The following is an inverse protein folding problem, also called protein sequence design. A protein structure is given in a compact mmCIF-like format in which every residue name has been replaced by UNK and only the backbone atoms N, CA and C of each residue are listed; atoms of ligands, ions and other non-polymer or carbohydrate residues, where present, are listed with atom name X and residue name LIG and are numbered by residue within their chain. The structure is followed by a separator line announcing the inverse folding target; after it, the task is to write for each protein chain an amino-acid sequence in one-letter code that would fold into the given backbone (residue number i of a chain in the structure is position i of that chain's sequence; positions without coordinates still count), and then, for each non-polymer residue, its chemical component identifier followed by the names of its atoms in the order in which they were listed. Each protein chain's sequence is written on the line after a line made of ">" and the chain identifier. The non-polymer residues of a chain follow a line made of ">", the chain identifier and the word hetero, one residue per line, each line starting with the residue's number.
data_IF_228280594334
#
_entry.id   IF_228280594334
#
_cell.length_a   1.000
_cell.length_b   1.000
_cell.length_c   1.000
_cell.angle_alpha   90.00
_cell.angle_beta   90.00
_cell.angle_gamma   90.00
#
_symmetry.space_group_name_H-M   'P 1'
#
loop_
_entity.id
_entity.type
_entity.pdbx_description
1 polymer ?
#
# COMPACT_ATOMS: atom_id res chain seq x y z
N UNK A 1 -54.82 -2.13 60.50
CA UNK A 1 -54.78 -3.08 59.68
C UNK A 1 -53.47 -2.57 58.96
N UNK A 2 -52.44 -2.87 59.16
CA UNK A 2 -50.90 -2.79 58.39
C UNK A 2 -50.57 -3.84 58.43
N UNK A 3 -50.04 -4.73 57.30
CA UNK A 3 -49.19 -5.45 57.05
C UNK A 3 -48.20 -5.60 55.58
N UNK A 4 -46.68 -5.77 56.94
CA UNK A 4 -45.47 -5.22 56.17
C UNK A 4 -45.21 -6.38 55.45
N UNK A 5 -44.77 -6.57 54.17
CA UNK A 5 -44.31 -7.63 53.60
C UNK A 5 -42.96 -7.26 53.16
N UNK A 6 -41.74 -7.84 53.58
CA UNK A 6 -40.82 -8.32 53.67
C UNK A 6 -40.17 -8.77 52.26
N UNK A 7 -40.04 -8.31 51.15
CA UNK A 7 -39.14 -9.60 50.30
C UNK A 7 -37.94 -9.92 50.18
N UNK A 8 -37.69 -11.10 50.44
CA UNK A 8 -36.18 -11.17 50.43
C UNK A 8 -35.82 -11.95 48.84
N UNK A 9 -34.80 -10.71 48.77
CA UNK A 9 -34.09 -11.18 47.16
C UNK A 9 -33.08 -11.98 47.33
N UNK A 10 -33.13 -12.82 46.84
CA UNK A 10 -32.24 -14.29 46.24
C UNK A 10 -31.11 -13.52 45.95
N UNK A 11 -29.53 -12.92 45.81
CA UNK A 11 -28.68 -12.60 45.40
C UNK A 11 -27.68 -14.02 44.76
N UNK A 12 -27.79 -13.90 43.13
CA UNK A 12 -26.97 -15.14 42.66
C UNK A 12 -25.55 -14.79 42.46
N UNK A 13 -24.49 -14.68 43.29
CA UNK A 13 -23.51 -14.67 42.47
C UNK A 13 -22.61 -15.71 42.15
N UNK A 14 -22.66 -15.10 40.68
CA UNK A 14 -21.90 -15.43 39.09
C UNK A 14 -20.76 -15.51 39.74
N UNK A 15 -20.11 -16.41 40.11
CA UNK A 15 -18.35 -16.61 39.96
C UNK A 15 -17.66 -16.52 38.73
N UNK A 16 -17.15 -15.85 37.93
CA UNK A 16 -16.66 -15.88 36.81
C UNK A 16 -15.01 -16.39 36.95
N UNK A 17 -15.29 -17.35 36.32
CA UNK A 17 -13.95 -18.51 36.25
C UNK A 17 -12.81 -18.07 35.20
N UNK A 18 -11.53 -17.36 35.53
CA UNK A 18 -10.80 -16.83 34.64
C UNK A 18 -10.14 -17.90 33.70
N UNK A 19 -10.91 -17.60 32.76
CA UNK A 19 -10.38 -18.15 31.58
C UNK A 19 -9.02 -17.77 30.75
N UNK A 20 -7.80 -18.75 31.39
CA UNK A 20 -6.90 -18.80 31.29
C UNK A 20 -6.69 -19.11 29.90
N UNK A 21 -5.91 -17.48 29.49
CA UNK A 21 -5.73 -17.75 27.93
C UNK A 21 -4.21 -18.66 27.65
N UNK A 22 -5.25 -19.27 26.93
CA UNK A 22 -4.36 -20.13 25.96
C UNK A 22 -2.86 -19.53 25.18
N UNK A 23 -1.87 -20.43 25.32
CA UNK A 23 -0.55 -19.63 24.74
C UNK A 23 -0.58 -19.56 23.68
N UNK A 24 -0.55 -18.38 22.91
CA UNK A 24 -1.29 -17.41 21.55
C UNK A 24 0.62 -18.40 20.85
N UNK A 25 0.00 -19.67 19.85
CA UNK A 25 1.14 -19.95 19.08
C UNK A 25 2.08 -18.67 18.79
N UNK A 26 3.46 -18.82 18.53
CA UNK A 26 4.14 -17.89 17.66
C UNK A 26 3.73 -17.16 16.21
N UNK A 27 3.84 -16.12 16.06
CA UNK A 27 3.42 -15.99 14.48
C UNK A 27 4.67 -16.70 13.65
N UNK A 28 3.68 -17.17 12.29
CA UNK A 28 4.45 -18.12 11.63
C UNK A 28 5.76 -16.95 10.98
N UNK A 29 6.52 -17.72 10.23
CA UNK A 29 7.59 -16.95 9.95
C UNK A 29 7.02 -16.34 8.73
N UNK A 30 7.77 -14.95 7.98
CA UNK A 30 7.10 -14.42 6.50
C UNK A 30 7.68 -15.66 5.71
N UNK A 31 6.96 -15.35 4.19
CA UNK A 31 7.73 -16.36 3.00
C UNK A 31 9.68 -15.86 3.16
N UNK A 32 10.21 -16.49 3.02
CA UNK A 32 11.65 -16.42 2.63
C UNK A 32 11.79 -15.56 1.42
N UNK A 33 12.44 -14.78 2.07
CA UNK A 33 13.16 -13.06 1.07
C UNK A 33 14.54 -13.46 1.32
N UNK A 34 15.45 -13.09 0.17
CA UNK A 34 16.41 -12.46 0.00
C UNK A 34 17.06 -11.71 0.81
N UNK A 35 18.08 -11.92 1.88
CA UNK A 35 18.42 -11.17 3.04
C UNK A 35 19.14 -9.80 2.63
N UNK A 36 19.25 -8.67 3.91
CA UNK A 36 20.24 -8.08 3.44
C UNK A 36 21.35 -7.72 2.82
N UNK A 37 22.04 -7.08 1.78
CA UNK A 37 23.02 -7.46 1.30
C UNK A 37 22.88 -7.89 0.23
N UNK A 38 22.15 -9.15 -0.16
CA UNK A 38 21.96 -10.26 -2.16
C UNK A 38 21.90 -8.96 -2.75
N UNK A 39 22.31 -9.49 -4.08
CA UNK A 39 21.83 -8.78 -5.31
C UNK A 39 20.59 -8.54 -5.87
N UNK A 40 19.56 -9.60 -4.93
CA UNK A 40 17.71 -9.78 -4.93
C UNK A 40 17.34 -9.33 -3.48
N UNK A 41 18.07 -8.61 -2.57
CA UNK A 41 17.75 -8.40 -1.31
C UNK A 41 15.81 -7.98 -1.39
N UNK A 42 15.30 -8.42 -0.93
CA UNK A 42 13.87 -8.57 -0.52
C UNK A 42 13.09 -9.21 -1.58
N UNK A 43 13.84 -9.67 -2.93
CA UNK A 43 12.73 -10.51 -3.95
C UNK A 43 12.23 -11.90 -2.92
N UNK A 44 11.45 -12.41 -3.50
CA UNK A 44 10.66 -14.02 -2.70
C UNK A 44 11.86 -15.07 -3.12
N UNK A 45 12.52 -15.63 -2.81
CA UNK A 45 13.34 -17.09 -3.24
C UNK A 45 12.09 -17.94 -4.17
N UNK A 46 11.29 -17.76 -4.18
CA UNK A 46 10.53 -18.94 -4.69
C UNK A 46 8.96 -18.96 -4.90
N UNK A 47 8.09 -19.14 -6.20
CA UNK A 47 6.84 -19.08 -6.18
C UNK A 47 5.58 -20.03 -5.08
N UNK A 48 6.71 -20.59 -4.37
CA UNK A 48 6.25 -21.63 -3.43
C UNK A 48 4.91 -21.05 -2.41
N UNK A 49 3.84 -21.47 -2.51
CA UNK A 49 2.91 -20.54 -1.29
C UNK A 49 3.21 -20.76 -0.09
N UNK A 50 3.49 -19.57 0.88
CA UNK A 50 3.94 -19.58 2.38
C UNK A 50 2.64 -18.83 3.40
N UNK A 51 3.12 -19.23 4.50
CA UNK A 51 1.87 -18.83 5.51
C UNK A 51 1.52 -16.82 5.33
N UNK A 52 0.48 -16.63 4.37
CA UNK A 52 0.14 -15.55 4.43
C UNK A 52 -1.42 -15.39 5.05
N UNK A 53 -2.03 -16.07 4.72
CA UNK A 53 -3.36 -15.80 5.14
C UNK A 53 -3.86 -17.49 6.09
N UNK A 54 -3.48 -18.23 6.04
CA UNK A 54 -3.69 -19.48 6.91
C UNK A 54 -2.06 -19.54 7.58
N UNK A 55 -2.38 -19.99 8.64
CA UNK A 55 -1.29 -21.21 9.47
C UNK A 55 -0.60 -22.18 8.88
N UNK A 56 -1.41 -22.97 7.91
CA UNK A 56 -0.80 -23.70 6.81
C UNK A 56 -0.64 -23.05 5.46
N UNK A 57 0.72 -23.93 5.21
CA UNK A 57 0.92 -23.29 4.01
C UNK A 57 0.61 -23.57 2.72
N UNK A 58 -0.32 -25.21 3.12
CA UNK A 58 -0.89 -25.73 2.16
C UNK A 58 -2.05 -25.03 1.81
N UNK A 59 -2.69 -24.22 2.45
CA UNK A 59 -3.88 -23.95 2.66
C UNK A 59 -4.26 -22.96 1.03
N UNK A 60 -5.26 -23.16 0.94
CA UNK A 60 -6.08 -22.50 -0.35
C UNK A 60 -5.48 -21.35 -0.95
N UNK A 61 -6.30 -20.52 0.55
CA UNK A 61 -6.08 -19.02 0.33
C UNK A 61 -4.60 -18.31 -0.13
N UNK A 62 -3.41 -19.14 0.66
CA UNK A 62 -2.02 -19.44 0.56
C UNK A 62 -1.01 -19.45 -0.66
N UNK A 63 -2.24 -20.27 -1.39
CA UNK A 63 -1.81 -20.96 -2.95
C UNK A 63 -2.49 -19.81 -3.74
N UNK A 64 -3.88 -19.45 -3.37
CA UNK A 64 -4.33 -18.07 -4.10
C UNK A 64 -3.44 -17.19 -4.40
N UNK A 65 -3.31 -16.66 -3.12
CA UNK A 65 -2.45 -15.62 -2.75
C UNK A 65 -0.83 -15.47 -3.87
N UNK A 66 -0.37 -16.57 -3.54
CA UNK A 66 0.69 -17.14 -4.56
C UNK A 66 0.76 -17.02 -5.98
N UNK A 67 -0.60 -17.62 -6.49
CA UNK A 67 -0.86 -17.67 -7.88
C UNK A 67 -1.33 -16.17 -7.89
N UNK A 68 -1.60 -15.29 -7.49
CA UNK A 68 -2.11 -13.84 -8.17
C UNK A 68 -0.60 -13.03 -7.37
N UNK A 69 0.12 -13.49 -6.57
CA UNK A 69 1.20 -11.86 -6.03
C UNK A 69 2.64 -12.46 -6.50
N UNK A 70 2.92 -13.56 -6.74
CA UNK A 70 4.22 -13.94 -6.99
C UNK A 70 4.27 -14.58 -8.98
N UNK A 71 5.65 -13.96 -9.48
CA UNK A 71 5.77 -14.41 -10.65
C UNK A 71 6.99 -14.24 -11.25
N UNK A 72 7.56 -15.49 -11.64
CA UNK A 72 9.12 -15.96 -12.36
C UNK A 72 8.67 -15.24 -13.36
N UNK A 73 9.62 -13.85 -13.78
CA UNK A 73 9.69 -13.95 -14.97
C UNK A 73 11.07 -12.88 -15.12
N UNK A 74 11.60 -12.42 -16.55
CA UNK A 74 12.72 -11.46 -17.01
C UNK A 74 11.88 -9.88 -16.68
N UNK A 75 12.79 -9.47 -16.08
CA UNK A 75 12.01 -8.06 -15.66
C UNK A 75 12.31 -6.93 -16.93
N UNK A 76 11.35 -6.28 -17.46
CA UNK A 76 12.01 -5.44 -18.60
C UNK A 76 12.61 -4.53 -18.81
N UNK A 77 12.78 -4.28 -17.46
CA UNK A 77 13.91 -2.91 -17.18
C UNK A 77 14.74 -3.58 -15.81
N UNK A 78 16.41 -3.35 -15.83
CA UNK A 78 17.02 -2.68 -15.23
C UNK A 78 17.64 -1.75 -14.99
N UNK A 79 16.97 -1.20 -13.62
CA UNK A 79 18.00 0.35 -13.43
C UNK A 79 19.36 -0.06 -12.91
N UNK A 80 20.39 0.44 -13.38
CA UNK A 80 21.56 0.64 -12.35
C UNK A 80 21.62 1.18 -11.50
N UNK A 81 20.85 0.52 -10.31
CA UNK A 81 20.98 1.10 -8.64
C UNK A 81 21.39 -0.19 -8.27
N UNK A 82 21.56 -1.42 -8.91
CA UNK A 82 22.08 -2.92 -8.41
C UNK A 82 23.50 -2.54 -8.26
N UNK A 83 24.09 -3.07 -6.99
CA UNK A 83 25.68 -3.07 -6.93
C UNK A 83 26.67 -3.73 -8.26
N UNK A 84 25.76 -4.97 -8.85
CA UNK A 84 26.36 -4.70 -10.44
C UNK A 84 26.73 -4.06 -11.23
N UNK A 85 25.57 -3.05 -11.42
CA UNK A 85 24.96 -2.49 -12.33
C UNK A 85 26.05 -1.12 -12.03
N UNK A 86 26.43 -1.05 -11.17
CA UNK A 86 27.57 0.30 -11.03
C UNK A 86 28.97 0.05 -10.50
N UNK A 87 29.13 -1.97 -10.85
CA UNK A 87 30.78 -1.71 -10.26
C UNK A 87 31.66 -1.05 -11.02
N UNK A 88 30.73 -1.18 -12.73
CA UNK A 88 32.39 -0.66 -13.80
C UNK A 88 31.60 1.21 -14.28
N UNK A 89 31.14 1.63 -13.47
CA UNK A 89 30.11 2.82 -13.81
C UNK A 89 30.98 4.37 -12.72
N UNK A 90 31.61 5.79 -13.12
CA UNK A 90 31.49 6.32 -12.26
C UNK A 90 30.29 7.10 -12.55
N UNK A 91 30.23 7.79 -10.42
CA UNK A 91 29.15 8.54 -10.36
C UNK A 91 28.29 9.53 -11.03
N UNK A 92 29.04 9.67 -12.05
CA UNK A 92 29.17 10.98 -13.12
C UNK A 92 28.15 10.45 -14.14
N UNK A 93 28.34 9.35 -14.98
CA UNK A 93 27.52 8.44 -15.82
C UNK A 93 26.64 7.68 -14.65
N UNK A 94 26.39 7.92 -14.20
CA UNK A 94 25.07 7.15 -12.92
C UNK A 94 24.11 7.73 -12.80
N UNK A 95 24.77 9.06 -12.19
CA UNK A 95 23.32 10.23 -12.24
C UNK A 95 23.18 11.03 -13.23
N UNK A 96 21.73 10.71 -14.40
CA UNK A 96 21.77 11.02 -15.51
C UNK A 96 20.76 12.21 -15.40
N UNK A 97 20.68 13.22 -16.43
CA UNK A 97 19.88 13.94 -16.60
C UNK A 97 18.58 13.92 -16.55
N UNK A 98 17.06 14.15 -16.22
CA UNK A 98 16.38 13.40 -15.91
C UNK A 98 15.64 12.36 -15.40
N UNK A 99 16.55 11.50 -15.31
CA UNK A 99 16.37 10.00 -13.97
C UNK A 99 17.89 9.48 -13.45
N UNK A 100 17.90 9.63 -12.25
CA UNK A 100 18.35 9.58 -11.59
C UNK A 100 19.50 8.65 -11.56
N UNK A 101 19.20 7.32 -12.30
CA UNK A 101 19.60 6.14 -12.61
C UNK A 101 19.85 5.88 -14.05
N UNK A 102 20.70 5.26 -14.65
CA UNK A 102 20.96 4.41 -15.74
C UNK A 102 19.69 3.37 -15.88
N UNK A 103 19.21 2.89 -16.93
CA UNK A 103 18.54 1.21 -17.41
C UNK A 103 18.90 1.00 -18.45
N UNK A 104 18.76 -0.70 -18.41
CA UNK A 104 18.87 -1.76 -19.17
C UNK A 104 17.85 -2.21 -18.94
N UNK A 105 17.65 -2.99 -20.69
CA UNK A 105 16.92 -4.12 -20.59
C UNK A 105 17.15 -5.02 -19.96
N UNK A 106 16.18 -6.03 -19.32
CA UNK A 106 16.56 -7.51 -18.88
C UNK A 106 16.55 -8.18 -19.69
N UNK A 107 17.03 -9.41 -19.61
CA UNK A 107 17.44 -10.54 -20.50
C UNK A 107 16.88 -11.93 -19.62
N UNK A 108 17.34 -12.96 -19.84
CA UNK A 108 17.24 -13.74 -19.62
C UNK A 108 18.15 -14.33 -18.04
N UNK A 109 19.12 -13.90 -18.45
CA UNK A 109 20.14 -14.06 -16.99
C UNK A 109 19.77 -13.26 -15.45
N UNK A 110 18.47 -12.32 -16.20
CA UNK A 110 18.44 -11.80 -14.70
C UNK A 110 16.47 -11.79 -14.81
N UNK A 111 16.26 -13.32 -15.18
CA UNK A 111 15.02 -14.02 -14.87
C UNK A 111 15.27 -14.13 -13.14
N UNK A 112 14.07 -13.63 -11.99
CA UNK A 112 13.84 -14.18 -10.66
C UNK A 112 12.35 -14.19 -10.92
N UNK A 113 12.14 -14.55 -9.53
CA UNK A 113 10.58 -14.43 -8.95
C UNK A 113 10.71 -12.94 -8.43
N UNK A 114 9.49 -12.21 -9.05
CA UNK A 114 8.65 -10.85 -8.13
C UNK A 114 7.73 -11.29 -7.36
N UNK A 115 7.44 -10.58 -6.48
CA UNK A 115 6.04 -10.62 -5.56
C UNK A 115 5.98 -10.65 -4.51
N UNK A 116 5.56 -11.46 -3.61
CA UNK A 116 4.88 -11.63 -2.39
C UNK A 116 3.91 -11.13 -1.51
N UNK A 117 4.43 -10.84 -0.74
CA UNK A 117 3.40 -9.80 0.37
C UNK A 117 3.73 -8.77 0.03
N UNK A 118 3.21 -7.72 -0.95
CA UNK A 118 4.25 -6.52 -1.79
C UNK A 118 2.61 -6.00 -2.07
N UNK A 119 2.67 -4.43 -2.42
CA UNK A 119 1.48 -3.65 -2.64
C UNK A 119 0.88 -3.60 -4.15
N UNK A 120 1.49 -4.37 -4.92
CA UNK A 120 1.17 -4.54 -6.04
C UNK A 120 1.49 -5.76 -7.05
N UNK A 121 0.59 -6.74 -7.29
CA UNK A 121 0.91 -8.17 -8.12
C UNK A 121 1.82 -7.98 -8.91
N UNK A 122 2.59 -8.75 -8.81
CA UNK A 122 3.98 -8.88 -10.11
C UNK A 122 2.84 -9.60 -11.41
N UNK A 123 1.74 -9.97 -11.43
CA UNK A 123 1.32 -10.95 -12.24
C UNK A 123 0.81 -9.82 -13.94
N UNK A 124 1.76 -10.37 -14.96
CA UNK A 124 2.20 -9.90 -16.04
C UNK A 124 1.16 -10.43 -17.23
N UNK A 125 1.09 -12.04 -17.01
CA UNK A 125 0.04 -12.44 -17.60
C UNK A 125 -0.35 -14.04 -17.33
N UNK A 126 -1.20 -14.87 -17.36
CA UNK A 126 -1.60 -15.76 -16.98
C UNK A 126 -1.47 -16.93 -18.37
N UNK A 127 -0.70 -17.99 -17.93
CA UNK A 127 -1.01 -19.21 -18.65
C UNK A 127 -1.39 -20.59 -18.12
N UNK A 128 -2.04 -21.44 -19.15
CA UNK A 128 -3.15 -22.31 -19.15
C UNK A 128 -2.62 -23.14 -17.58
N UNK A 129 -2.12 -23.70 -16.85
CA UNK A 129 -1.36 -24.35 -15.91
C UNK A 129 -2.12 -23.53 -14.69
N UNK A 130 -1.66 -22.39 -14.88
CA UNK A 130 -2.22 -20.93 -13.74
C UNK A 130 -3.38 -20.69 -13.85
N UNK A 131 -4.21 -20.40 -14.77
CA UNK A 131 -5.45 -20.28 -15.04
C UNK A 131 -6.06 -21.42 -14.22
N UNK A 132 -5.76 -22.68 -14.56
CA UNK A 132 -6.73 -23.82 -14.25
C UNK A 132 -6.59 -23.93 -12.93
N UNK A 133 -5.34 -23.79 -12.12
CA UNK A 133 -5.35 -23.33 -10.77
C UNK A 133 -5.88 -22.42 -10.38
N UNK A 134 -6.25 -21.52 -10.67
CA UNK A 134 -6.82 -19.71 -10.14
C UNK A 134 -8.29 -20.19 -10.32
N UNK A 135 -9.03 -20.91 -11.42
CA UNK A 135 -10.25 -21.49 -11.52
C UNK A 135 -10.76 -21.93 -10.36
N UNK A 136 -10.09 -23.25 -10.31
CA UNK A 136 -10.84 -24.11 -9.38
C UNK A 136 -10.59 -23.15 -7.77
N UNK A 137 -8.95 -22.61 -7.30
CA UNK A 137 -9.02 -21.84 -6.14
C UNK A 137 -9.89 -21.21 -5.98
N UNK A 138 -10.37 -19.95 -6.80
CA UNK A 138 -11.14 -19.10 -7.05
C UNK A 138 -12.87 -19.49 -6.72
N UNK A 139 -13.11 -20.48 -7.27
CA UNK A 139 -14.30 -21.73 -7.01
C UNK A 139 -14.77 -21.70 -5.13
N UNK A 140 -13.40 -21.75 -4.74
CA UNK A 140 -13.77 -22.09 -3.49
C UNK A 140 -13.95 -20.93 -2.21
N UNK A 141 -13.94 -19.94 -3.07
CA UNK A 141 -14.31 -18.66 -2.83
C UNK A 141 -15.80 -17.76 -3.33
N UNK A 142 -16.42 -18.13 -3.98
CA UNK A 142 -16.76 -17.82 -5.33
C UNK A 142 -18.20 -17.01 -4.92
N UNK A 143 -18.60 -17.97 -3.57
CA UNK A 143 -19.88 -16.76 -2.83
C UNK A 143 -20.17 -16.62 -1.30
N UNK A 144 -21.07 -16.09 -1.01
CA UNK A 144 -21.29 -15.67 0.68
C UNK A 144 -20.87 -16.62 1.52
N UNK A 145 -21.53 -17.50 1.02
CA UNK A 145 -21.16 -18.70 2.20
C UNK A 145 -20.15 -19.53 2.45
N UNK A 146 -19.34 -19.44 1.10
CA UNK A 146 -18.29 -20.42 1.29
C UNK A 146 -17.30 -19.71 1.85
N UNK A 147 -17.23 -17.73 1.78
CA UNK A 147 -16.14 -17.19 2.16
C UNK A 147 -16.50 -17.12 4.01
N UNK A 148 -18.03 -17.55 4.92
CA UNK A 148 -18.44 -17.26 5.97
C UNK A 148 -18.14 -18.57 6.68
N UNK A 149 -18.11 -19.66 5.27
CA UNK A 149 -17.44 -21.25 6.03
C UNK A 149 -15.96 -21.35 6.85
N UNK A 150 -15.02 -20.01 5.78
CA UNK A 150 -13.96 -19.91 5.76
C UNK A 150 -13.24 -19.66 7.44
N UNK A 151 -12.64 -19.89 8.06
CA UNK A 151 -11.82 -19.44 9.35
C UNK A 151 -11.13 -18.37 9.39
N UNK A 152 -10.29 -17.88 8.48
CA UNK A 152 -9.42 -17.40 7.83
C UNK A 152 -9.93 -15.92 7.82
N UNK A 153 -11.09 -16.29 6.75
CA UNK A 153 -11.70 -15.45 6.69
C UNK A 153 -13.00 -14.34 7.29
N UNK A 154 -13.05 -14.88 8.66
CA UNK A 154 -13.67 -14.09 9.78
C UNK A 154 -13.72 -12.92 10.65
N UNK A 155 -12.47 -12.87 10.58
CA UNK A 155 -11.44 -10.90 10.74
C UNK A 155 -12.00 -10.20 9.74
N UNK A 156 -13.05 -8.97 9.72
CA UNK A 156 -12.85 -8.11 8.68
C UNK A 156 -12.05 -7.55 7.81
N UNK A 157 -10.73 -7.28 8.45
CA UNK A 157 -9.33 -6.40 8.53
C UNK A 157 -9.18 -7.00 7.14
N UNK A 158 -9.06 -8.96 7.68
CA UNK A 158 -8.51 -9.90 6.73
C UNK A 158 -8.99 -10.27 5.45
N UNK A 159 -10.20 -10.61 5.61
CA UNK A 159 -11.43 -10.25 4.38
C UNK A 159 -10.90 -9.34 3.64
N UNK A 160 -11.24 -8.21 3.60
CA UNK A 160 -11.14 -6.47 3.22
C UNK A 160 -9.23 -6.56 1.96
N UNK A 161 -8.54 -7.27 3.29
CA UNK A 161 -6.97 -7.59 2.46
C UNK A 161 -6.93 -8.38 1.29
N UNK A 162 -8.01 -9.53 1.49
CA UNK A 162 -8.15 -10.44 0.61
C UNK A 162 -8.59 -9.80 -0.53
N UNK A 163 -10.05 -9.31 -0.04
CA UNK A 163 -10.89 -8.44 -1.51
C UNK A 163 -9.73 -7.97 -2.35
N UNK A 164 -9.27 -7.16 -1.62
CA UNK A 164 -8.32 -5.80 -2.47
C UNK A 164 -7.15 -6.65 -3.47
N UNK A 165 -6.47 -7.69 -2.51
CA UNK A 165 -5.69 -8.69 -3.64
C UNK A 165 -6.06 -8.98 -4.64
N UNK A 166 -7.33 -9.76 -4.73
CA UNK A 166 -8.33 -10.20 -5.95
C UNK A 166 -8.68 -9.38 -6.89
N UNK A 167 -9.34 -7.56 -6.52
CA UNK A 167 -9.82 -7.19 -7.26
C UNK A 167 -8.12 -6.34 -8.06
N UNK A 168 -7.07 -6.32 -7.25
CA UNK A 168 -6.32 -5.54 -8.13
C UNK A 168 -5.32 -6.30 -9.25
N UNK A 169 -5.99 -7.37 -8.98
CA UNK A 169 -5.32 -8.30 -9.87
C UNK A 169 -6.12 -8.59 -11.20
N UNK A 170 -7.46 -8.87 -10.64
CA UNK A 170 -8.40 -8.74 -11.76
C UNK A 170 -8.48 -7.40 -12.34
N UNK A 171 -8.54 -5.90 -11.86
CA UNK A 171 -8.34 -4.79 -12.15
C UNK A 171 -7.25 -4.64 -13.70
N UNK A 172 -6.16 -5.19 -13.22
CA UNK A 172 -5.12 -5.08 -13.91
C UNK A 172 -5.11 -6.03 -15.00
N UNK A 173 -5.49 -7.46 -14.80
CA UNK A 173 -5.90 -8.06 -16.29
C UNK A 173 -6.95 -7.35 -17.16
N UNK A 174 -8.38 -7.01 -16.32
CA UNK A 174 -9.35 -5.55 -16.94
C UNK A 174 -8.59 -4.87 -17.76
N UNK A 175 -7.75 -3.95 -17.51
CA UNK A 175 -7.59 -2.84 -17.73
C UNK A 175 -6.06 -2.79 -18.51
N UNK A 176 -5.12 -3.51 -18.46
CA UNK A 176 -3.68 -3.49 -19.03
C UNK A 176 -3.79 -3.92 -20.14
N UNK A 177 -3.23 -2.49 -20.80
CA UNK A 177 -3.08 -2.26 -22.39
C UNK A 177 -1.63 -2.38 -22.62
N UNK A 178 -1.05 -2.32 -21.89
CA UNK A 178 0.79 -2.34 -21.79
C UNK A 178 0.76 -4.01 -21.95
N UNK A 179 0.50 -4.68 -21.19
CA UNK A 179 0.85 -6.34 -21.21
C UNK A 179 -0.46 -7.09 -21.81
N UNK A 180 -1.30 -6.61 -22.38
CA UNK A 180 -2.59 -7.29 -23.37
C UNK A 180 -3.40 -6.78 -22.08
N UNK A 181 -4.86 -6.55 -22.35
CA UNK A 181 -6.11 -6.66 -21.99
C UNK A 181 -6.09 -8.17 -22.03
N UNK A 182 -6.43 -9.14 -20.74
CA UNK A 182 -7.10 -10.40 -20.82
C UNK A 182 -8.51 -10.49 -21.79
N UNK A 183 -8.26 -11.26 -22.28
CA UNK A 183 -9.27 -12.05 -22.85
C UNK A 183 -11.01 -13.27 -22.18
N UNK A 184 -9.66 -13.51 -21.22
CA UNK A 184 -10.40 -15.01 -20.42
C UNK A 184 -11.61 -14.36 -19.85
N UNK A 185 -12.28 -13.91 -20.57
CA UNK A 185 -13.58 -13.42 -19.58
C UNK A 185 -14.14 -14.57 -18.52
N UNK A 186 -13.79 -15.99 -18.38
CA UNK A 186 -14.27 -16.84 -17.42
C UNK A 186 -12.99 -16.42 -16.11
N UNK A 187 -12.20 -16.13 -16.60
CA UNK A 187 -11.08 -16.09 -15.37
C UNK A 187 -11.80 -14.76 -14.78
N UNK A 188 -11.24 -13.59 -15.38
CA UNK A 188 -12.25 -12.23 -15.26
C UNK A 188 -13.18 -12.39 -14.39
N UNK A 189 -14.40 -13.22 -14.57
CA UNK A 189 -15.65 -13.17 -14.09
C UNK A 189 -15.58 -14.17 -12.83
N UNK A 190 -14.42 -15.29 -12.67
CA UNK A 190 -14.48 -15.80 -11.51
C UNK A 190 -13.90 -15.06 -10.13
N UNK A 191 -12.91 -14.15 -10.87
CA UNK A 191 -12.13 -12.93 -9.86
C UNK A 191 -13.42 -11.91 -9.99
N UNK A 192 -14.02 -11.98 -10.30
CA UNK A 192 -14.75 -10.61 -9.70
C UNK A 192 -16.17 -11.59 -8.79
N UNK A 193 -16.58 -12.31 -9.30
CA UNK A 193 -17.23 -13.29 -8.36
C UNK A 193 -16.68 -13.21 -7.06
N UNK A 194 -15.61 -13.15 -7.06
CA UNK A 194 -14.49 -13.70 -5.75
C UNK A 194 -14.81 -12.45 -5.02
N UNK A 195 -14.41 -11.33 -5.56
CA UNK A 195 -14.45 -9.60 -5.25
C UNK A 195 -16.18 -9.05 -4.57
N UNK A 196 -17.20 -9.95 -5.09
CA UNK A 196 -17.87 -9.70 -4.37
C UNK A 196 -18.58 -10.63 -3.58
N UNK A 197 -18.50 -11.83 -3.22
CA UNK A 197 -17.98 -13.06 -2.02
C UNK A 197 -17.63 -12.42 -0.97
N UNK A 198 -16.26 -11.84 -0.99
CA UNK A 198 -16.08 -11.45 -0.12
C UNK A 198 -16.57 -9.75 0.53
N UNK A 199 -17.11 -9.31 0.16
CA UNK A 199 -17.88 -7.77 0.66
C UNK A 199 -18.62 -8.12 1.73
N UNK A 200 -18.31 -6.89 2.44
CA UNK A 200 -18.48 -6.25 4.11
C UNK A 200 -20.02 -5.90 3.90
N UNK A 201 -20.72 -5.02 4.36
CA UNK A 201 -21.97 -4.12 4.44
C UNK A 201 -20.95 -2.51 4.76
N UNK A 202 -21.24 -1.57 3.97
CA UNK A 202 -20.46 -0.39 4.06
C UNK A 202 -20.40 0.00 5.41
N UNK A 203 -21.45 -0.20 6.75
CA UNK A 203 -21.49 0.06 7.97
C UNK A 203 -19.87 -0.63 8.54
N UNK A 204 -20.07 -1.89 8.35
CA UNK A 204 -18.92 -2.99 8.63
C UNK A 204 -17.40 -1.87 8.20
N UNK A 205 -17.71 -1.91 7.20
CA UNK A 205 -16.44 -1.32 5.98
C UNK A 205 -15.75 0.30 6.81
N UNK A 206 -16.95 1.35 6.72
CA UNK A 206 -16.64 2.21 7.39
C UNK A 206 -16.34 2.09 9.02
N UNK A 207 -16.61 1.71 9.97
CA UNK A 207 -16.04 0.67 11.42
C UNK A 207 -14.66 0.10 11.65
N UNK A 208 -14.28 -0.50 10.61
CA UNK A 208 -12.91 -1.12 10.48
C UNK A 208 -11.60 -0.54 11.62
N UNK A 209 -11.30 -1.15 12.33
CA UNK A 209 -10.35 0.02 12.74
C UNK A 209 -9.12 0.32 11.74
N UNK A 210 -7.98 1.36 11.96
CA UNK A 210 -7.24 1.93 11.01
C UNK A 210 -6.37 1.26 10.69
N UNK A 211 -5.45 0.70 12.18
CA UNK A 211 -4.56 0.24 12.59
C UNK A 211 -3.52 0.99 12.63
N UNK A 212 -3.69 2.63 12.59
CA UNK A 212 -2.76 3.57 12.99
C UNK A 212 -2.03 3.57 14.38
N UNK A 213 -3.26 3.08 15.06
CA UNK A 213 -2.32 2.69 16.32
C UNK A 213 -1.37 1.65 16.22
N UNK A 214 -1.46 0.37 15.57
CA UNK A 214 -0.86 -0.53 15.73
C UNK A 214 0.50 -0.07 14.97
N UNK A 215 0.95 0.51 13.91
CA UNK A 215 1.61 1.27 13.40
C UNK A 215 2.21 2.03 14.60
N UNK A 216 1.85 2.84 15.07
CA UNK A 216 2.63 4.17 16.00
C UNK A 216 3.15 3.19 17.14
N UNK A 217 2.36 2.01 17.42
CA UNK A 217 3.23 1.31 18.66
C UNK A 217 4.14 0.13 18.04
N UNK A 218 4.47 -0.22 17.08
CA UNK A 218 5.27 -1.19 16.58
C UNK A 218 6.46 0.30 16.41
N UNK A 219 6.26 1.02 16.01
CA UNK A 219 7.60 1.79 15.34
C UNK A 219 7.55 3.11 16.45
N UNK A 220 7.41 3.30 17.98
CA UNK A 220 7.49 3.44 18.68
C UNK A 220 8.58 4.28 19.52
N UNK A 221 9.89 3.54 18.55
CA UNK A 221 10.96 4.13 19.49
C UNK A 221 11.94 4.71 18.08
N UNK A 222 11.40 4.80 16.82
CA UNK A 222 12.03 5.15 15.50
C UNK A 222 11.24 6.41 15.51
N UNK A 223 11.24 7.47 16.44
CA UNK A 223 11.04 8.68 16.01
C UNK A 223 11.58 10.16 15.90
N UNK A 224 12.66 9.65 15.70
CA UNK A 224 14.33 10.41 15.35
C UNK A 224 14.38 10.22 14.15
N UNK A 225 14.85 10.77 12.69
CA UNK A 225 15.76 10.63 11.82
C UNK A 225 16.69 10.04 11.93
N UNK A 226 17.40 8.60 11.67
CA UNK A 226 19.18 8.65 11.51
C UNK A 226 19.55 8.70 9.76
N UNK A 227 18.99 7.59 9.13
CA UNK A 227 19.54 7.66 8.00
C UNK A 227 17.82 6.52 7.37
N UNK A 228 18.11 6.55 5.83
CA UNK A 228 16.80 5.95 4.97
C UNK A 228 16.61 4.50 5.49
N UNK A 229 17.49 3.56 5.59
CA UNK A 229 18.03 2.54 5.54
C UNK A 229 17.14 2.16 7.20
N UNK A 230 16.99 2.62 8.59
CA UNK A 230 16.53 2.80 9.79
C UNK A 230 14.98 3.26 9.79
N UNK A 231 13.92 2.54 10.24
CA UNK A 231 12.91 2.94 10.54
C UNK A 231 12.97 4.30 11.27
N UNK A 232 11.74 5.02 10.72
CA UNK A 232 11.44 6.27 11.12
C UNK A 232 9.89 6.79 10.79
N UNK A 233 9.17 6.98 12.11
CA UNK A 233 8.51 7.43 11.99
C UNK A 233 8.01 8.04 12.95
N UNK A 234 7.36 9.94 12.34
CA UNK A 234 7.17 10.89 13.35
C UNK A 234 5.60 10.45 13.85
N UNK A 235 5.12 11.35 14.55
CA UNK A 235 4.13 11.44 15.38
C UNK A 235 3.29 11.88 14.04
N UNK A 236 2.14 10.90 13.44
CA UNK A 236 1.98 11.08 12.51
C UNK A 236 -0.05 11.30 12.72
N UNK A 237 -0.45 11.99 12.01
CA UNK A 237 -1.34 13.16 12.12
C UNK A 237 -2.79 12.43 11.86
N UNK A 238 -3.26 11.02 12.74
CA UNK A 238 -4.11 10.17 11.73
C UNK A 238 -5.61 10.53 12.39
N UNK A 239 -5.47 11.05 13.92
CA UNK A 239 -6.26 11.71 14.74
C UNK A 239 -6.21 12.75 15.30
N UNK A 240 -5.28 13.64 14.44
CA UNK A 240 -4.62 14.69 15.18
C UNK A 240 -5.16 15.66 15.73
N UNK A 241 -5.58 16.57 17.14
CA UNK A 241 -6.34 17.13 17.30
C UNK A 241 -6.13 18.82 16.17
N UNK A 242 -6.62 19.79 16.58
CA UNK A 242 -6.68 21.07 15.45
C UNK A 242 -4.96 21.42 15.88
N UNK A 243 -4.55 21.32 16.82
CA UNK A 243 -3.01 21.50 17.29
C UNK A 243 -1.74 21.19 16.65
N UNK A 244 -2.27 20.00 15.94
CA UNK A 244 -1.23 19.22 15.37
C UNK A 244 -0.40 20.00 14.11
N UNK A 245 0.52 20.11 13.95
CA UNK A 245 1.95 20.36 13.09
C UNK A 245 1.26 20.17 11.61
N UNK A 246 0.96 19.13 11.73
CA UNK A 246 0.73 18.55 10.36
C UNK A 246 -0.60 18.98 9.51
N UNK A 247 -0.75 19.68 8.96
CA UNK A 247 -2.07 19.94 7.61
C UNK A 247 -2.31 18.95 6.80
N UNK A 248 -3.39 18.25 6.64
CA UNK A 248 -4.08 17.71 5.31
C UNK A 248 -4.01 18.96 4.09
N UNK A 249 -3.83 18.24 2.96
CA UNK A 249 -3.25 19.18 1.83
C UNK A 249 -4.63 18.04 0.97
N UNK A 250 -5.03 19.11 0.30
CA UNK A 250 -6.46 18.64 -0.41
C UNK A 250 -5.88 19.10 -1.92
N UNK A 251 -6.04 18.50 -3.02
CA UNK A 251 -5.43 19.02 -4.29
C UNK A 251 -6.06 17.90 -5.48
N UNK A 252 -6.26 18.31 -7.04
CA UNK A 252 -6.41 18.10 -8.08
C UNK A 252 -5.92 16.65 -8.19
N UNK A 253 -6.36 15.59 -8.38
CA UNK A 253 -6.11 14.14 -8.23
C UNK A 253 -4.99 14.30 -9.49
N UNK A 254 -3.65 13.67 -9.76
CA UNK A 254 -3.14 13.17 -10.49
C UNK A 254 -3.39 11.57 -10.53
N UNK A 255 -2.77 10.74 -11.96
CA UNK A 255 -2.44 9.26 -11.35
C UNK A 255 -3.06 8.72 -10.42
N UNK A 256 -1.43 8.54 -9.88
CA UNK A 256 -1.00 7.98 -8.31
C UNK A 256 -1.97 8.67 -7.22
N UNK A 257 -2.90 9.44 -7.27
CA UNK A 257 -4.19 9.72 -6.46
C UNK A 257 -4.94 9.19 -7.07
N UNK A 258 -5.21 8.99 -7.72
CA UNK A 258 -7.02 8.48 -8.34
C UNK A 258 -7.52 7.21 -8.15
N UNK A 259 -8.38 7.10 -7.38
CA UNK A 259 -8.85 5.64 -6.34
C UNK A 259 -9.06 4.59 -7.88
N UNK A 260 -9.31 4.90 -9.21
CA UNK A 260 -9.39 3.87 -10.29
C UNK A 260 -7.93 3.20 -10.60
N UNK A 261 -6.50 3.82 -10.54
CA UNK A 261 -6.09 3.24 -10.72
C UNK A 261 -5.13 3.34 -9.58
N UNK A 262 -4.97 3.54 -8.42
CA UNK A 262 -4.16 3.58 -7.00
C UNK A 262 -4.99 2.04 -6.31
N UNK A 263 -6.34 1.91 -6.59
CA UNK A 263 -7.23 1.13 -6.05
C UNK A 263 -7.53 1.58 -4.56
N UNK A 264 -7.10 2.61 -4.09
CA UNK A 264 -6.97 3.31 -2.63
C UNK A 264 -7.10 4.62 -2.65
N UNK A 265 -7.74 5.10 -1.46
CA UNK A 265 -7.86 6.72 -0.92
C UNK A 265 -6.45 6.88 -0.61
N UNK A 266 -6.23 8.29 -0.76
CA UNK A 266 -4.80 8.71 -0.93
C UNK A 266 -4.99 9.85 -0.05
N UNK A 267 -4.68 10.51 1.09
CA UNK A 267 -4.49 11.40 1.66
C UNK A 267 -3.20 11.69 1.69
N UNK A 268 -2.82 12.98 2.07
CA UNK A 268 -1.44 13.75 1.67
C UNK A 268 -1.28 14.50 3.08
N UNK A 269 -0.33 14.42 3.95
CA UNK A 269 -0.58 15.73 5.28
C UNK A 269 1.56 16.28 4.89
N UNK A 270 1.42 17.47 5.48
CA UNK A 270 2.53 18.85 5.34
C UNK A 270 2.69 18.72 6.56
N UNK A 271 4.26 18.90 7.23
CA UNK A 271 4.38 19.32 8.37
C UNK A 271 5.89 20.36 8.41
N UNK A 272 5.73 21.30 7.98
CA UNK A 272 6.64 22.69 8.22
C UNK A 272 7.33 23.13 9.55
N UNK A 273 6.89 22.01 10.31
CA UNK A 273 7.41 22.69 11.88
C UNK A 273 6.50 22.75 12.67
N UNK A 274 5.73 23.79 12.44
CA UNK A 274 4.04 23.67 12.82
C UNK A 274 3.16 24.29 12.14
N UNK A 275 1.82 23.91 12.90
CA UNK A 275 0.61 24.20 11.46
C UNK A 275 0.08 25.55 11.22
N UNK A 276 1.16 26.91 11.48
CA UNK A 276 0.61 27.82 10.74
C UNK A 276 1.42 28.13 10.13
N UNK A 277 3.26 27.44 9.95
CA UNK A 277 3.98 26.99 9.21
C UNK A 277 3.35 26.10 8.05
N UNK A 278 2.72 25.45 8.25
CA UNK A 278 2.32 24.33 7.47
C UNK A 278 1.22 24.82 6.09
N UNK A 279 0.29 25.31 7.02
CA UNK A 279 -0.78 26.04 6.27
C UNK A 279 -0.20 27.06 5.64
N UNK A 280 0.30 28.04 5.70
CA UNK A 280 0.59 29.19 5.40
C UNK A 280 1.69 28.83 3.83
N UNK A 281 2.38 27.60 4.22
CA UNK A 281 2.75 26.97 2.30
C UNK A 281 2.09 26.44 1.80
N UNK A 282 1.07 25.88 2.03
CA UNK A 282 -0.05 25.41 1.27
C UNK A 282 -1.01 26.68 0.52
N UNK A 283 -0.93 27.96 1.38
CA UNK A 283 -1.79 28.71 0.92
C UNK A 283 -0.94 29.79 0.11
N UNK A 284 0.59 30.00 -0.13
CA UNK A 284 1.61 30.43 -0.99
C UNK A 284 1.70 29.36 -2.02
N UNK A 285 1.82 28.21 -2.09
CA UNK A 285 1.69 27.19 -3.28
C UNK A 285 0.58 27.70 -3.84
N UNK A 286 -0.58 27.78 -3.27
CA UNK A 286 -1.77 28.11 -4.35
C UNK A 286 -1.46 29.02 -5.17
N UNK A 287 -1.28 30.43 -4.76
CA UNK A 287 -1.00 31.41 -4.82
C UNK A 287 -0.13 32.05 -5.76
N UNK A 288 0.97 31.62 -5.63
CA UNK A 288 2.04 31.93 -6.70
C UNK A 288 2.04 31.13 -7.98
N UNK A 289 2.53 32.04 -8.89
CA UNK A 289 2.83 31.19 -9.87
C UNK A 289 4.24 30.57 -10.08
N UNK A 290 4.88 31.13 -9.47
CA UNK A 290 6.46 30.69 -9.08
C UNK A 290 6.67 29.45 -8.13
N UNK A 291 8.05 29.50 -7.59
CA UNK A 291 8.36 28.07 -6.59
C UNK A 291 8.58 28.80 -5.29
N UNK A 292 7.62 28.16 -4.48
CA UNK A 292 7.44 28.49 -3.16
C UNK A 292 8.89 27.63 -2.27
N UNK A 293 9.06 28.09 -1.34
CA UNK A 293 10.57 28.25 -0.67
C UNK A 293 9.94 27.52 0.32
N UNK A 294 10.84 25.53 0.31
CA UNK A 294 10.29 25.30 1.53
C UNK A 294 10.94 24.77 2.64
N UNK A 295 11.09 24.95 3.94
CA UNK A 295 11.52 25.21 5.01
C UNK A 295 13.02 23.50 4.83
N UNK A 296 14.19 23.55 4.97
CA UNK A 296 14.58 22.45 5.70
C UNK A 296 14.19 21.41 6.46
N UNK A 297 13.90 20.10 6.57
CA UNK A 297 13.26 19.51 7.93
C UNK A 297 11.74 19.35 7.60
N UNK A 298 11.04 19.92 6.37
CA UNK A 298 9.83 19.82 6.29
C UNK A 298 9.48 18.22 5.61
N UNK A 299 8.71 17.90 6.32
CA UNK A 299 8.43 16.42 6.19
C UNK A 299 6.93 15.96 5.36
N UNK A 300 6.28 15.54 4.84
CA UNK A 300 5.52 14.58 3.92
C UNK A 300 4.76 13.25 4.44
N UNK A 301 3.65 13.07 4.48
CA UNK A 301 3.29 12.01 4.77
C UNK A 301 1.92 11.68 3.32
N UNK A 302 2.25 10.54 3.09
CA UNK A 302 1.36 9.71 2.67
C UNK A 302 0.53 8.48 2.40
N UNK A 303 -0.73 8.82 3.00
CA UNK A 303 -1.42 7.55 3.58
C UNK A 303 -2.33 7.38 2.53
N UNK A 304 -2.13 5.79 2.80
CA UNK A 304 -2.78 4.85 1.46
C UNK A 304 -4.06 4.30 2.18
N UNK A 305 -5.52 4.01 2.48
CA UNK A 305 -6.34 3.43 3.16
C UNK A 305 -6.29 2.60 1.63
N UNK A 306 -7.52 1.31 2.08
CA UNK A 306 -8.03 0.04 1.25
C UNK A 306 -9.57 1.11 1.03
N UNK A 307 -9.58 0.82 -0.44
CA UNK A 307 -11.07 1.15 -1.15
C UNK A 307 -11.63 -0.76 -1.50
N UNK A 308 -12.66 -0.95 -0.40
CA UNK A 308 -13.18 -1.74 -0.74
C UNK A 308 -14.83 -1.94 -1.50
N UNK A 309 -15.35 -2.74 -1.72
CA UNK A 309 -16.83 -3.08 -2.22
C UNK A 309 -17.92 -3.80 -1.31
N UNK A 310 -18.44 -3.27 -1.22
CA UNK A 310 -20.52 -3.83 -0.57
C UNK A 310 -20.76 -4.97 -1.02
N UNK A 311 -21.51 -5.73 -0.92
CA UNK A 311 -22.35 -6.40 -1.60
C UNK A 311 -23.21 -5.81 -2.98
N UNK A 312 -23.29 -5.06 -2.89
CA UNK A 312 -24.00 -4.36 -4.27
C UNK A 312 -22.98 -3.32 -4.98
N UNK A 313 -21.42 -3.92 -5.23
CA UNK A 313 -20.76 -3.83 -5.32
C UNK A 313 -20.69 -1.94 -5.25
N UNK A 314 -21.02 -1.38 -4.22
CA UNK A 314 -20.74 0.28 -4.14
C UNK A 314 -18.85 0.08 -3.81
N UNK A 315 -18.03 1.28 -4.29
CA UNK A 315 -17.13 1.38 -3.48
C UNK A 315 -17.41 2.12 -2.05
N UNK A 316 -16.15 1.82 -1.04
CA UNK A 316 -16.16 2.10 0.36
C UNK A 316 -15.00 2.26 0.70
N UNK A 317 -14.51 3.47 0.51
CA UNK A 317 -13.15 3.91 1.20
C UNK A 317 -13.13 3.60 2.62
N UNK A 318 -12.47 3.05 2.85
CA UNK A 318 -12.08 2.34 4.36
C UNK A 318 -11.17 3.37 5.56
N UNK A 319 -11.47 2.99 6.47
CA UNK A 319 -10.46 3.55 7.51
C UNK A 319 -8.67 2.71 7.20
N UNK A 320 -9.09 1.61 7.12
CA UNK A 320 -7.48 0.48 7.12
C UNK A 320 -6.86 0.85 6.20
N UNK A 321 -5.79 1.78 7.15
CA UNK A 321 -4.09 1.64 5.89
C UNK A 321 -3.54 0.68 5.72
N UNK A 322 -3.38 0.76 4.36
CA UNK A 322 -2.50 -0.09 4.01
C UNK A 322 -1.36 0.33 3.42
N UNK A 323 -1.03 1.53 3.38
CA UNK A 323 0.33 2.16 2.95
C UNK A 323 0.52 3.18 4.15
N UNK A 324 1.98 3.81 4.35
CA UNK A 324 2.26 4.85 4.71
C UNK A 324 3.84 5.69 3.82
N UNK A 325 3.60 6.40 3.46
CA UNK A 325 5.21 6.88 2.94
C UNK A 325 5.12 8.38 3.71
N UNK A 326 6.65 8.60 4.28
CA UNK A 326 7.16 9.35 5.30
C UNK A 326 7.84 10.31 4.44
N UNK A 327 8.42 11.35 3.84
CA UNK A 327 9.43 12.22 3.53
C UNK A 327 10.10 13.59 4.22
N UNK A 328 11.16 13.44 4.44
CA UNK A 328 11.98 14.62 4.94
C UNK A 328 13.10 15.30 4.31
N UNK A 329 12.60 16.42 4.27
CA UNK A 329 13.99 17.34 3.40
C UNK A 329 14.77 17.52 4.27
N UNK A 330 16.50 16.66 4.25
CA UNK A 330 17.37 16.07 5.26
C UNK A 330 18.96 17.06 4.90
N UNK A 331 18.75 17.34 3.91
CA UNK A 331 20.27 17.13 3.22
C UNK A 331 20.48 18.70 2.56
N UNK A 332 21.52 18.71 2.00
CA UNK A 332 22.11 19.88 1.10
C UNK A 332 20.82 19.63 -0.59
N UNK A 333 19.99 20.36 -1.14
CA UNK A 333 19.83 20.26 -2.04
C UNK A 333 20.17 20.12 -3.47
N UNK A 334 20.74 19.27 -3.66
CA UNK A 334 21.68 19.21 -4.38
C UNK A 334 22.30 17.32 -4.93
N UNK A 335 21.97 16.98 -6.22
CA UNK A 335 22.26 16.01 -6.72
C UNK A 335 23.55 15.69 -6.83
N UNK A 336 23.94 14.58 -5.97
CA UNK A 336 25.23 14.07 -5.72
C UNK A 336 25.52 13.12 -5.37
N UNK A 337 26.09 12.34 -5.70
CA UNK A 337 26.64 10.54 -4.87
C UNK A 337 27.08 10.40 -3.72
N UNK A 338 27.76 11.61 -2.99
CA UNK A 338 28.24 11.42 -1.81
C UNK A 338 26.99 11.84 -1.27
N UNK A 339 25.89 12.79 -1.23
CA UNK A 339 24.77 12.86 -1.04
C UNK A 339 24.36 11.63 0.12
N UNK A 340 24.40 11.80 1.55
CA UNK A 340 23.91 10.49 2.04
C UNK A 340 22.43 10.31 1.80
N UNK A 341 21.31 10.96 1.42
CA UNK A 341 19.90 10.96 1.48
C UNK A 341 19.58 9.64 0.54
N UNK A 342 18.36 9.03 0.81
CA UNK A 342 18.21 8.29 0.54
C UNK A 342 17.62 8.76 -1.56
N UNK A 343 17.46 9.73 -1.65
CA UNK A 343 17.30 10.39 -2.83
C UNK A 343 18.53 10.89 -3.31
N UNK A 344 19.61 10.65 -3.09
CA UNK A 344 21.23 11.64 -3.36
C UNK A 344 20.41 12.93 -3.70
N UNK A 345 19.53 13.54 -3.30
CA UNK A 345 19.02 15.09 -3.90
C UNK A 345 18.25 16.29 -2.59
N UNK A 346 18.96 15.60 -1.31
CA UNK A 346 18.70 16.34 -0.31
C UNK A 346 16.84 15.34 0.57
N UNK A 347 16.45 14.59 0.03
CA UNK A 347 15.43 13.64 0.45
C UNK A 347 15.88 12.37 0.89
N UNK A 348 15.31 12.28 2.23
CA UNK A 348 15.01 10.60 2.92
C UNK A 348 13.38 10.52 2.62
N UNK A 349 13.12 8.73 2.79
CA UNK A 349 12.10 7.95 2.30
C UNK A 349 12.02 7.02 3.36
N UNK A 350 10.60 7.24 3.95
CA UNK A 350 10.70 5.99 4.79
C UNK A 350 8.88 5.39 4.22
N UNK A 351 9.31 4.05 3.79
CA UNK A 351 8.04 2.93 3.53
C UNK A 351 7.28 2.30 4.49
N UNK A 352 6.13 1.86 4.63
CA UNK A 352 5.02 1.35 5.91
C UNK A 352 4.32 0.25 4.76
N UNK A 353 4.44 -0.82 4.62
CA UNK A 353 3.38 -1.61 4.29
C UNK A 353 2.38 -2.58 5.18
N UNK A 354 1.08 -2.09 5.09
CA UNK A 354 0.46 -3.63 5.59
C UNK A 354 0.71 -4.90 5.20
N UNK A 355 1.75 -6.11 6.03
CA UNK A 355 1.39 -7.18 5.34
C UNK A 355 0.34 -8.46 5.89
N UNK A 356 0.25 -8.82 5.22
CA UNK A 356 -0.88 -9.73 4.88
C UNK A 356 -0.76 -10.77 5.76
N UNK A 357 0.46 -11.36 5.94
CA UNK A 357 0.71 -12.16 7.53
C UNK A 357 0.62 -11.77 8.98
N UNK A 358 1.21 -10.39 8.75
CA UNK A 358 1.00 -9.71 10.17
C UNK A 358 -0.42 -9.72 10.91
N UNK A 359 -1.25 -9.27 9.72
CA UNK A 359 -2.34 -8.73 9.68
C UNK A 359 -3.50 -10.02 10.23
N UNK A 360 -3.42 -11.32 9.16
CA UNK A 360 -3.81 -12.16 9.35
C UNK A 360 -3.31 -13.55 10.49
N UNK A 361 -2.66 -13.53 10.35
CA UNK A 361 -1.44 -14.58 11.33
C UNK A 361 -0.83 -13.98 13.03
N UNK A 362 -0.96 -12.98 12.80
CA UNK A 362 0.05 -12.30 14.35
C UNK A 362 1.35 -11.93 14.15
N UNK A 363 1.79 -11.25 15.00
CA UNK A 363 3.17 -10.47 14.61
C UNK A 363 3.03 -9.03 14.24
N UNK A 364 3.93 -8.75 13.62
CA UNK A 364 4.05 -6.96 12.94
C UNK A 364 3.08 -6.76 11.51
N UNK A 365 2.21 -5.70 12.15
CA UNK A 365 1.35 -5.52 11.04
C UNK A 365 1.97 -4.87 10.01
N UNK A 366 2.47 -4.20 10.35
CA UNK A 366 3.22 -3.13 9.30
C UNK A 366 4.65 -3.77 9.46
N UNK A 367 5.31 -3.69 7.63
CA UNK A 367 6.56 -3.71 7.51
C UNK A 367 7.20 -2.60 7.13
N UNK A 368 8.20 -2.24 7.69
CA UNK A 368 9.38 -1.20 7.06
C UNK A 368 9.90 -1.91 6.12
N UNK A 369 10.27 -0.86 5.18
CA UNK A 369 10.97 -0.99 3.50
C UNK A 369 12.44 -0.18 3.36
N UNK A 370 13.58 -0.74 3.89
CA UNK A 370 14.33 0.09 4.04
C UNK A 370 14.86 0.87 2.49
N UNK A 371 15.79 1.95 2.46
CA UNK A 371 15.65 2.55 1.58
C UNK A 371 16.78 1.71 0.45
N UNK A 372 17.56 0.58 1.10
CA UNK A 372 18.35 -0.46 0.36
C UNK A 372 17.48 -1.32 -0.62
N UNK A 373 16.28 -2.07 0.14
CA UNK A 373 15.82 -2.60 -0.14
C UNK A 373 14.16 -1.55 -1.44
N UNK A 374 14.14 -0.81 -0.93
CA UNK A 374 14.01 0.57 -1.90
C UNK A 374 13.89 0.06 -3.64
N UNK A 375 15.25 0.39 -3.07
CA UNK A 375 16.28 -0.39 -4.56
C UNK A 375 14.87 -1.90 -5.35
N UNK A 376 14.26 -2.07 -5.34
CA UNK A 376 13.47 -3.51 -5.97
C UNK A 376 11.86 -2.79 -5.94
N UNK A 377 11.56 -2.25 -7.21
CA UNK A 377 10.23 -1.96 -7.35
C UNK A 377 8.93 -3.06 -7.64
N UNK A 378 9.37 -4.15 -6.64
CA UNK A 378 8.58 -5.29 -6.62
C UNK A 378 7.25 -5.05 -6.53
N UNK A 379 6.80 -3.93 -5.31
CA UNK A 379 5.47 -3.41 -5.43
C UNK A 379 5.21 -2.60 -6.16
N UNK A 380 5.11 -2.08 -7.05
CA UNK A 380 4.89 -1.36 -7.68
C UNK A 380 4.44 -2.08 -9.86
N UNK A 381 4.59 -3.82 -9.71
CA UNK A 381 3.77 -4.50 -10.31
C UNK A 381 4.70 -4.46 -11.69
N UNK A 382 5.49 -3.70 -11.81
CA UNK A 382 5.92 -3.44 -13.40
C UNK A 382 7.12 -4.56 -13.95
N UNK A 383 7.58 -5.49 -13.55
CA UNK A 383 8.65 -6.54 -14.12
C UNK A 383 9.60 -5.25 -14.30
N UNK A 384 9.81 -4.45 -13.15
CA UNK A 384 11.10 -3.74 -13.09
C UNK A 384 12.17 -3.69 -11.88
N UNK A 385 13.24 -4.18 -12.12
CA UNK A 385 14.69 -4.41 -11.31
C UNK A 385 14.54 -2.75 -10.75
N UNK A 386 14.70 -2.06 -9.58
CA UNK A 386 14.72 -0.51 -10.15
C UNK A 386 14.04 -0.12 -8.35
N UNK A 387 15.09 1.61 -7.82
CA UNK A 387 14.28 1.86 -6.68
C UNK A 387 13.08 2.30 -6.72
N UNK A 388 12.04 2.30 -5.40
CA UNK A 388 10.91 3.33 -5.57
C UNK A 388 11.80 4.44 -5.20
N UNK A 389 12.75 4.61 -4.89
CA UNK A 389 13.29 6.47 -5.03
C UNK A 389 13.65 7.07 -6.64
N UNK A 390 14.26 6.04 -7.44
CA UNK A 390 13.62 5.81 -8.94
C UNK A 390 12.38 6.18 -9.81
N UNK A 391 11.24 5.41 -9.21
CA UNK A 391 9.79 5.79 -9.98
C UNK A 391 9.34 5.95 -9.14
N UNK A 392 9.24 6.30 -7.87
CA UNK A 392 7.73 6.52 -6.88
C UNK A 392 8.30 7.79 -5.84
N UNK A 393 9.59 8.58 -6.49
CA UNK A 393 9.69 10.10 -4.97
C UNK A 393 8.15 10.67 -5.26
N UNK A 394 7.35 10.22 -5.32
CA UNK A 394 5.33 11.20 -5.22
C UNK A 394 5.56 12.52 -5.95
N UNK A 395 6.68 12.39 -7.22
CA UNK A 395 6.03 13.24 -8.49
C UNK A 395 7.32 14.39 -8.65
N UNK A 396 8.14 14.18 -8.69
CA UNK A 396 9.20 14.32 -9.42
C UNK A 396 10.35 15.34 -9.21
N UNK A 397 11.83 14.96 -9.65
CA UNK A 397 13.02 15.52 -8.89
C UNK A 397 13.03 16.96 -9.79
N UNK A 398 14.04 17.56 -9.59
CA UNK A 398 14.43 18.93 -9.36
C UNK A 398 15.39 19.37 -10.19
N UNK A 399 16.30 19.07 -11.06
CA UNK A 399 17.51 19.32 -11.91
C UNK A 399 17.23 20.17 -13.09
N UNK A 400 16.13 18.89 -13.78
CA UNK A 400 16.68 19.26 -15.28
C UNK A 400 15.26 19.20 -16.25
N UNK A 401 14.10 18.43 -15.48
CA UNK A 401 12.89 18.70 -16.65
C UNK A 401 11.83 19.10 -15.71
N UNK A 402 11.77 19.28 -14.56
CA UNK A 402 10.12 19.82 -13.96
C UNK A 402 10.64 21.16 -13.51
N UNK A 403 11.13 22.70 -14.13
CA UNK A 403 11.27 23.46 -13.60
C UNK A 403 10.21 24.64 -12.64
N UNK A 404 9.22 23.68 -12.38
CA UNK A 404 8.43 23.92 -11.26
C UNK A 404 7.89 23.14 -9.72
N UNK A 405 8.87 22.08 -9.55
CA UNK A 405 8.89 22.08 -8.29
C UNK A 405 9.85 22.10 -7.18
N UNK A 406 8.71 22.56 -6.04
CA UNK A 406 9.61 23.12 -4.66
C UNK A 406 9.95 22.17 -3.89
N UNK A 407 11.22 22.13 -4.36
CA UNK A 407 12.33 21.59 -3.26
C UNK A 407 11.80 19.69 -3.29
N UNK A 408 11.40 19.34 -4.22
CA UNK A 408 10.77 18.06 -4.63
C UNK A 408 9.59 17.41 -3.42
N UNK A 409 8.79 18.28 -3.10
CA UNK A 409 7.28 18.45 -2.58
C UNK A 409 6.82 18.88 -3.60
N UNK A 410 6.00 17.97 -4.57
CA UNK A 410 5.01 17.97 -5.72
C UNK A 410 3.88 18.27 -5.12
N UNK A 411 3.13 17.77 -3.87
CA UNK A 411 1.84 18.69 -3.44
C UNK A 411 1.69 19.58 -3.11
N UNK A 412 2.86 20.42 -3.48
CA UNK A 412 2.80 22.01 -3.33
C UNK A 412 3.24 22.20 -4.94
N UNK A 413 2.88 22.15 -5.93
CA UNK A 413 3.21 22.23 -7.16
C UNK A 413 1.47 23.35 -7.55
N UNK A 414 1.45 24.57 -7.94
CA UNK A 414 0.38 25.36 -8.04
C UNK A 414 -0.66 24.61 -8.74
N UNK A 415 -0.13 23.80 -9.89
CA UNK A 415 -0.89 22.76 -11.06
C UNK A 415 -1.93 22.11 -10.43
N UNK A 416 -1.45 21.93 -9.53
CA UNK A 416 -1.74 20.81 -8.54
C UNK A 416 -3.26 21.45 -7.54
N UNK A 417 -3.21 22.68 -7.51
CA UNK A 417 -4.08 23.60 -6.97
C UNK A 417 -4.23 23.16 -5.49
N UNK A 418 -2.79 23.39 -4.69
CA UNK A 418 -3.05 22.49 -3.36
C UNK A 418 -3.95 23.79 -2.26
N UNK A 419 -4.48 22.88 -1.50
CA UNK A 419 -5.51 23.79 -0.72
C UNK A 419 -5.12 22.82 1.24
N UNK A 420 -5.46 23.72 2.27
CA UNK A 420 -5.54 23.30 3.40
C UNK A 420 -6.97 21.88 3.30
N UNK A 421 -6.98 20.78 3.72
CA UNK A 421 -8.36 20.02 3.64
C UNK A 421 -9.47 20.62 4.42
N UNK A 422 -10.68 21.09 4.30
CA UNK A 422 -11.61 21.83 4.90
C UNK A 422 -12.50 20.30 5.83
N UNK A 423 -11.89 19.08 5.41
CA UNK A 423 -12.34 17.93 5.95
C UNK A 423 -11.84 16.67 5.60
N UNK A 424 -11.63 16.04 6.77
CA UNK A 424 -10.79 14.47 6.66
C UNK A 424 -11.64 13.54 5.35
N UNK A 425 -12.95 13.49 5.39
CA UNK A 425 -13.50 12.82 5.04
C UNK A 425 -13.58 12.67 2.97
N UNK A 426 -13.27 14.12 2.75
CA UNK A 426 -12.96 14.71 1.42
C UNK A 426 -12.62 13.64 0.75
N UNK A 427 -11.30 13.18 0.99
CA UNK A 427 -10.38 12.38 -0.16
C UNK A 427 -10.79 10.66 0.12
N UNK A 428 -11.80 10.44 0.95
CA UNK A 428 -12.64 9.26 0.80
C UNK A 428 -13.53 9.23 -0.06
N UNK A 429 -14.88 10.15 0.29
CA UNK A 429 -15.27 10.42 -0.89
C UNK A 429 -15.18 10.35 -2.27
N UNK A 430 -14.22 11.21 -2.36
CA UNK A 430 -13.21 11.44 -3.66
C UNK A 430 -12.86 9.92 -4.53
N UNK A 431 -12.28 9.29 -3.55
CA UNK A 431 -12.14 7.49 -4.17
C UNK A 431 -12.89 6.85 -4.20
N UNK A 432 -13.44 7.07 -3.63
CA UNK A 432 -15.36 6.55 -4.30
C UNK A 432 -15.85 6.78 -5.58
N UNK A 433 -16.60 8.18 -5.89
CA UNK A 433 -16.40 8.55 -6.93
C UNK A 433 -15.53 8.28 -8.26
N UNK A 434 -14.18 8.39 -8.43
CA UNK A 434 -13.03 7.51 -8.91
C UNK A 434 -13.59 6.26 -8.97
N UNK A 435 -13.80 5.54 -8.12
CA UNK A 435 -13.94 3.98 -7.96
C UNK A 435 -15.06 3.50 -9.04
N UNK A 436 -16.08 4.41 -9.17
CA UNK A 436 -17.44 4.14 -9.74
C UNK A 436 -16.97 3.21 -11.45
N UNK A 437 -15.91 3.72 -11.84
CA UNK A 437 -15.87 2.89 -13.42
C UNK A 437 -15.40 1.79 -13.32
N UNK A 438 -14.70 1.25 -11.87
CA UNK A 438 -14.37 -0.69 -11.46
C UNK A 438 -15.53 -0.83 -11.18
N UNK A 439 -16.15 -0.01 -10.13
CA UNK A 439 -17.82 -0.98 -9.85
C UNK A 439 -18.49 -1.34 -11.04
N UNK A 440 -18.64 -0.39 -11.64
CA UNK A 440 -19.64 -0.35 -13.32
C UNK A 440 -18.83 -1.87 -14.09
N UNK A 441 -17.69 -2.02 -13.98
CA UNK A 441 -17.24 -3.18 -14.59
C UNK A 441 -17.23 -4.41 -14.17
N UNK A 442 -17.47 -4.19 -12.72
CA UNK A 442 -17.52 -5.43 -11.96
C UNK A 442 -18.88 -5.81 -12.21
N UNK A 443 -19.83 -4.59 -11.85
CA UNK A 443 -21.51 -5.14 -12.46
C UNK A 443 -21.50 -5.82 -13.51
N UNK A 444 -21.24 -5.30 -15.19
CA UNK A 444 -21.06 -6.01 -15.75
C UNK A 444 -20.82 -7.03 -16.42
N UNK A 445 -19.47 -7.67 -15.72
CA UNK A 445 -18.52 -8.86 -15.71
C UNK A 445 -19.49 -9.57 -15.23
N UNK A 446 -20.24 -9.60 -14.08
CA UNK A 446 -21.07 -10.42 -13.34
C UNK A 446 -22.62 -10.32 -14.02
N UNK A 447 -23.08 -9.24 -14.75
CA UNK A 447 -24.35 -9.47 -14.98
C UNK A 447 -23.99 -8.74 -16.59
N UNK A 448 -23.36 -9.19 -17.74
CA UNK A 448 -23.65 -8.76 -19.16
C UNK A 448 -25.08 -8.65 -19.22
N UNK A 449 -24.97 -7.45 -19.80
CA UNK A 449 -26.57 -6.97 -20.27
C UNK A 449 -26.03 -7.43 -22.02
N UNK A 450 -27.15 -8.86 -21.84
CA UNK A 450 -27.53 -9.68 -22.95
C UNK A 450 -27.24 -8.57 -24.27
N UNK A 451 -26.06 -9.42 -25.30
CA UNK A 451 -26.06 -9.13 -26.27
C UNK A 451 -27.54 -9.52 -27.44
#
# INVERSE_FOLDING_TARGET
>A
MTSDRVAVGVLALLMSVPVAALPTAPAPRPSPRFPVGHALEGLPTSETPGAVYSRDPAHPLNELHALLFTQDQVPEEIAAVLPAERADRRDVDFFVKGWQFGKRKGTTADRVVFGGDVRVSALTSVGTERRKRLLELLGTVSTAEQVAAMPELKAPVVRILFQWDVLSVWWRLETSRKWGRSDDTELLTALAKTVRSLALPRNELTALPAGTAELTKQFAHHNKPKDGATPYLPALPFDGPPTSAWVEVDRKAGKLFRGDQALRASRIFLNAGDRASSAGLVTTAAQQAGRVEVPDGTEVALVLSLVAFDPDLNPVATPVVDEVRVRRLSGPFKLAADNPTSSKDGVDHWVYFRSRTGSALGGEAFRFVPDTTQGLFLEYGSAKHTTFAAQCALCHRTDTNTPSLPRGVSVLNPINRPRVADAATNRFRVAEDEMRPVADRLRDRLNPKGE
#
